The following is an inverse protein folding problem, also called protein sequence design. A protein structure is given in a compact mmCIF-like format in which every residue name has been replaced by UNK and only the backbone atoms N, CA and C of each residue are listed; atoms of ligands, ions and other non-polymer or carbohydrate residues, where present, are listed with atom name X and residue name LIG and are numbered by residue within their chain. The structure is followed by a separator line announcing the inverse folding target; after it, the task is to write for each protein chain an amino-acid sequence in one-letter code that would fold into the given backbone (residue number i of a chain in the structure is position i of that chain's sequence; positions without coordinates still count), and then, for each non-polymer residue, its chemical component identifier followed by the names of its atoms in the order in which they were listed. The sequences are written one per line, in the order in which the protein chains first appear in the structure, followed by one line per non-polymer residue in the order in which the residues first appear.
data_IF_917878149066
#
_entry.id   IF_917878149066
#
_cell.length_a   1.000
_cell.length_b   1.000
_cell.length_c   1.000
_cell.angle_alpha   90.00
_cell.angle_beta   90.00
_cell.angle_gamma   90.00
#
_symmetry.space_group_name_H-M   'P 1'
#
loop_
_entity.id
_entity.type
_entity.pdbx_description
1 polymer ?
#
# COMPACT_ATOMS: atom_id res chain seq x y z
N UNK A 1 47.67 1.80 53.83
CA UNK A 1 46.29 3.01 53.46
C UNK A 1 46.23 3.16 51.91
N UNK A 2 45.32 1.98 51.46
CA UNK A 2 45.24 1.73 49.66
C UNK A 2 44.06 1.84 49.47
N UNK A 3 44.33 3.02 48.53
CA UNK A 3 43.51 3.73 47.74
C UNK A 3 42.61 2.59 46.56
N UNK A 4 41.11 2.32 46.72
CA UNK A 4 40.64 1.14 45.84
C UNK A 4 39.73 2.18 45.05
N UNK A 5 40.16 1.98 44.02
CA UNK A 5 39.64 3.18 42.52
C UNK A 5 38.57 2.04 42.38
N UNK A 6 37.48 2.77 42.58
CA UNK A 6 36.03 1.33 41.86
C UNK A 6 35.60 1.99 40.55
N UNK A 7 36.06 1.54 39.09
CA UNK A 7 35.28 1.28 37.64
C UNK A 7 34.04 1.37 37.88
N UNK A 8 33.06 2.09 37.70
CA UNK A 8 31.73 1.67 36.93
C UNK A 8 31.99 0.99 35.56
N UNK A 9 31.46 -0.19 35.74
CA UNK A 9 31.17 -0.58 34.14
C UNK A 9 29.54 -0.30 34.00
N UNK A 10 29.60 0.25 32.52
CA UNK A 10 28.36 1.14 31.81
C UNK A 10 27.85 -0.25 31.20
N UNK A 11 26.66 -0.58 31.48
CA UNK A 11 25.78 -2.10 30.19
C UNK A 11 25.80 -1.37 28.99
N UNK A 12 26.60 -1.96 28.19
CA UNK A 12 26.83 -2.12 26.42
C UNK A 12 25.29 -2.63 26.08
N UNK A 13 24.67 -1.79 25.43
CA UNK A 13 23.60 -2.22 25.05
C UNK A 13 23.41 -3.17 23.15
N UNK A 14 23.31 -4.19 23.80
CA UNK A 14 23.78 -5.63 22.77
C UNK A 14 22.54 -5.21 21.34
N UNK A 15 22.91 -4.73 20.38
CA UNK A 15 21.96 -4.48 19.47
C UNK A 15 21.94 -6.22 18.55
N UNK A 16 21.02 -7.16 18.90
CA UNK A 16 20.82 -8.07 18.21
C UNK A 16 20.07 -7.44 17.25
N UNK A 17 20.79 -7.96 15.86
CA UNK A 17 20.22 -7.66 14.72
C UNK A 17 19.39 -9.64 14.57
N UNK A 18 18.20 -9.40 14.40
CA UNK A 18 17.10 -10.96 14.15
C UNK A 18 18.10 -12.08 13.10
N UNK A 19 18.37 -12.76 12.96
CA UNK A 19 19.00 -13.87 12.12
C UNK A 19 17.91 -13.56 10.92
N UNK A 20 18.13 -13.74 9.94
CA UNK A 20 17.47 -13.85 8.42
C UNK A 20 15.84 -14.86 8.44
N UNK A 21 15.87 -15.78 8.99
CA UNK A 21 14.68 -16.23 9.02
C UNK A 21 14.03 -15.60 10.17
N UNK A 22 13.90 -14.86 10.86
CA UNK A 22 13.03 -14.16 11.92
C UNK A 22 12.79 -12.87 11.16
N UNK A 23 13.51 -12.99 10.35
CA UNK A 23 13.54 -11.38 9.32
C UNK A 23 12.20 -11.44 8.82
N UNK A 24 12.19 -12.16 7.86
CA UNK A 24 11.33 -12.65 6.61
C UNK A 24 9.91 -12.93 6.81
N UNK A 25 9.02 -13.25 8.40
CA UNK A 25 7.95 -12.73 8.63
C UNK A 25 7.54 -11.56 9.17
N UNK A 26 8.64 -10.94 9.65
CA UNK A 26 8.70 -9.35 9.50
C UNK A 26 7.98 -8.61 8.12
N UNK A 27 8.99 -8.67 7.78
CA UNK A 27 9.24 -8.49 5.96
C UNK A 27 7.48 -8.32 5.79
N UNK A 28 6.90 -9.52 5.69
CA UNK A 28 5.51 -10.05 5.26
C UNK A 28 4.71 -8.82 5.65
N UNK A 29 4.79 -8.74 7.12
CA UNK A 29 3.54 -7.85 7.60
C UNK A 29 4.18 -6.24 7.71
N UNK A 30 5.46 -6.51 7.50
CA UNK A 30 5.43 -4.60 7.26
C UNK A 30 4.91 -4.78 5.64
N UNK A 31 5.44 -5.23 4.55
CA UNK A 31 4.47 -5.07 3.00
C UNK A 31 3.49 -4.95 3.48
N UNK A 32 2.31 -6.22 4.24
CA UNK A 32 1.31 -6.35 3.99
C UNK A 32 0.65 -4.99 4.39
N UNK A 33 0.98 -4.24 5.81
CA UNK A 33 0.85 -3.25 6.50
C UNK A 33 1.13 -1.94 4.99
N UNK A 34 1.73 -1.67 4.73
CA UNK A 34 2.27 -0.66 3.64
C UNK A 34 1.44 -0.99 2.35
N UNK A 35 0.96 -2.31 1.99
CA UNK A 35 -0.01 -1.68 1.04
C UNK A 35 -1.20 -1.75 1.66
N UNK A 36 -1.77 -2.48 2.69
CA UNK A 36 -2.79 -2.00 3.08
C UNK A 36 -2.97 0.08 3.53
N UNK A 37 -2.02 0.36 3.86
CA UNK A 37 -2.29 1.68 4.03
C UNK A 37 -2.09 2.45 2.72
N UNK A 38 -1.32 2.43 1.67
CA UNK A 38 -1.32 2.40 0.18
C UNK A 38 -2.96 2.61 -0.11
N UNK A 39 -3.35 1.23 0.01
CA UNK A 39 -5.19 1.12 -0.59
C UNK A 39 -5.41 1.83 0.43
N UNK A 40 -5.57 2.99 1.15
CA UNK A 40 -6.64 3.33 1.96
C UNK A 40 -6.86 5.13 1.61
N UNK A 41 -4.77 5.08 1.44
CA UNK A 41 -4.68 6.68 0.75
C UNK A 41 -4.98 6.56 -0.38
N UNK A 42 -4.83 5.55 -1.38
CA UNK A 42 -5.45 5.59 -2.95
C UNK A 42 -6.99 5.58 -2.87
N UNK A 43 -8.01 5.02 -2.25
CA UNK A 43 -8.98 5.02 -2.43
C UNK A 43 -9.77 6.39 -2.05
N UNK A 44 -9.14 6.89 -1.06
CA UNK A 44 -9.66 8.60 -0.87
C UNK A 44 -9.28 9.34 -1.61
N UNK A 45 -8.47 9.11 -1.74
CA UNK A 45 -7.52 10.15 -2.99
C UNK A 45 -8.85 10.08 -4.48
N UNK A 46 -8.85 9.11 -4.77
CA UNK A 46 -9.67 8.52 -6.06
C UNK A 46 -11.25 9.00 -5.94
N UNK A 47 -12.17 8.54 -4.46
CA UNK A 47 -13.21 8.87 -4.51
C UNK A 47 -13.33 10.57 -4.28
N UNK A 48 -12.11 11.44 -3.51
CA UNK A 48 -12.06 12.62 -3.74
C UNK A 48 -12.20 13.26 -5.07
N UNK A 49 -11.14 12.32 -5.76
CA UNK A 49 -11.13 13.25 -6.96
C UNK A 49 -12.47 13.18 -7.83
N UNK A 50 -13.26 11.82 -7.78
CA UNK A 50 -14.28 11.27 -8.47
C UNK A 50 -15.30 12.43 -8.12
N UNK A 51 -15.61 12.88 -6.83
CA UNK A 51 -16.56 13.60 -6.38
C UNK A 51 -16.78 15.21 -7.06
N UNK A 52 -15.15 15.74 -7.10
CA UNK A 52 -15.08 16.79 -8.00
C UNK A 52 -15.53 17.11 -9.19
N UNK A 53 -15.43 15.64 -9.97
CA UNK A 53 -15.76 15.83 -11.39
C UNK A 53 -17.34 15.63 -11.92
N UNK A 54 -17.55 16.56 -12.89
CA UNK A 54 -18.95 16.59 -13.54
C UNK A 54 -19.23 15.64 -14.13
N UNK A 55 -20.24 14.74 -13.89
CA UNK A 55 -20.66 13.89 -14.69
C UNK A 55 -21.43 13.75 -16.28
N UNK A 56 -21.28 15.23 -16.27
CA UNK A 56 -22.16 15.44 -17.22
C UNK A 56 -20.62 16.67 -18.35
N UNK A 57 -19.50 16.35 -17.98
CA UNK A 57 -18.65 17.23 -18.59
C UNK A 57 -17.70 16.34 -19.86
N UNK A 58 -16.63 17.26 -20.19
CA UNK A 58 -16.55 16.35 -21.62
C UNK A 58 -15.58 14.62 -21.01
N UNK A 59 -16.15 14.06 -21.82
CA UNK A 59 -15.57 12.35 -22.04
C UNK A 59 -14.67 12.12 -21.15
N UNK A 60 -13.75 12.60 -21.38
CA UNK A 60 -12.00 12.61 -20.85
C UNK A 60 -12.19 12.55 -19.48
N UNK A 61 -12.85 13.58 -19.07
CA UNK A 61 -13.30 13.82 -16.83
C UNK A 61 -14.64 12.86 -16.71
N UNK A 62 -15.53 12.18 -17.95
CA UNK A 62 -16.21 10.97 -17.43
C UNK A 62 -15.77 10.02 -17.14
N UNK A 63 -14.75 9.39 -18.04
CA UNK A 63 -13.96 8.62 -17.94
C UNK A 63 -13.10 8.76 -16.73
N UNK A 64 -12.76 9.45 -16.44
CA UNK A 64 -11.33 9.84 -15.14
C UNK A 64 -12.74 9.69 -13.60
N UNK A 65 -13.74 9.65 -14.22
CA UNK A 65 -14.74 9.81 -12.77
C UNK A 65 -15.32 8.45 -12.67
N UNK A 66 -15.26 7.66 -13.56
CA UNK A 66 -15.52 6.25 -13.90
C UNK A 66 -14.84 5.32 -13.13
N UNK A 67 -13.57 5.80 -13.48
CA UNK A 67 -11.91 5.28 -13.59
C UNK A 67 -11.85 5.12 -11.80
N UNK A 68 -11.87 6.77 -11.11
CA UNK A 68 -12.03 6.94 -9.78
C UNK A 68 -12.49 6.26 -8.94
N UNK A 69 -13.81 6.07 -9.33
CA UNK A 69 -14.87 5.33 -8.41
C UNK A 69 -14.61 4.03 -8.54
N UNK A 70 -14.14 3.20 -9.32
CA UNK A 70 -13.60 1.78 -9.56
C UNK A 70 -12.51 1.52 -9.02
N UNK A 71 -11.47 2.58 -8.78
CA UNK A 71 -10.19 2.31 -8.61
C UNK A 71 -10.56 2.39 -6.71
N UNK A 72 -11.21 3.44 -6.12
CA UNK A 72 -11.26 3.77 -4.92
C UNK A 72 -12.64 2.64 -4.43
N UNK A 73 -13.11 1.66 -5.07
CA UNK A 73 -13.53 0.35 -4.70
C UNK A 73 -12.90 -0.73 -4.41
N UNK A 74 -11.99 -0.93 -5.45
CA UNK A 74 -10.92 -1.75 -5.68
C UNK A 74 -9.83 -1.80 -4.41
N UNK A 75 -9.44 -0.66 -4.20
CA UNK A 75 -8.38 -0.22 -3.20
C UNK A 75 -9.29 -0.42 -1.64
N UNK A 76 -10.10 -0.23 -1.64
CA UNK A 76 -11.22 -0.41 -0.70
C UNK A 76 -11.23 -2.07 0.19
N UNK A 77 -11.47 -2.65 -1.07
CA UNK A 77 -11.92 -3.99 -0.84
C UNK A 77 -10.54 -4.77 -0.80
N UNK A 78 -9.09 -4.46 -1.45
CA UNK A 78 -7.88 -4.95 -0.77
C UNK A 78 -7.39 -4.74 0.73
N UNK A 79 -7.81 -3.29 0.69
CA UNK A 79 -7.42 -3.17 2.24
C UNK A 79 -8.07 -4.39 3.22
N UNK A 80 -9.43 -3.73 3.27
CA UNK A 80 -10.32 -5.17 3.95
C UNK A 80 -9.51 -6.84 3.91
N UNK A 81 -9.06 -6.81 2.89
CA UNK A 81 -8.47 -8.38 2.27
C UNK A 81 -7.20 -8.43 3.28
N UNK A 82 -6.45 -7.47 3.04
CA UNK A 82 -5.15 -7.23 3.61
C UNK A 82 -5.22 -7.22 5.34
N UNK A 83 -6.05 -6.64 5.85
CA UNK A 83 -6.16 -6.31 7.22
C UNK A 83 -6.81 -8.11 8.26
N UNK A 84 -7.26 -8.78 7.21
CA UNK A 84 -7.70 -10.25 7.53
C UNK A 84 -9.18 -9.75 7.97
N UNK A 85 -9.86 -9.21 7.31
CA UNK A 85 -11.56 -9.09 7.87
C UNK A 85 -11.94 -9.82 7.15
N UNK A 86 -11.73 -10.69 5.55
CA UNK A 86 -11.97 -11.94 4.95
C UNK A 86 -11.29 -13.01 5.00
N UNK A 87 -11.32 -13.78 5.23
CA UNK A 87 -10.34 -15.02 5.46
C UNK A 87 -10.15 -15.54 4.34
N UNK A 88 -9.13 -14.96 3.52
CA UNK A 88 -8.97 -15.51 1.76
C UNK A 88 -7.42 -16.39 2.40
N UNK A 89 -7.06 -17.60 1.61
CA UNK A 89 -5.76 -17.94 1.65
C UNK A 89 -5.05 -17.28 0.57
N UNK A 90 -3.79 -17.57 0.65
CA UNK A 90 -2.76 -16.50 0.16
C UNK A 90 -3.03 -16.19 -1.20
N UNK A 91 -3.58 -17.37 -1.67
CA UNK A 91 -3.92 -17.50 -3.79
C UNK A 91 -5.14 -16.29 -3.73
N UNK A 92 -6.20 -16.12 -2.95
CA UNK A 92 -6.80 -15.12 -2.81
C UNK A 92 -6.65 -14.02 -2.57
N UNK A 93 -5.68 -13.51 -2.03
CA UNK A 93 -4.92 -12.81 -1.77
C UNK A 93 -4.50 -11.51 -3.29
N UNK A 94 -3.20 -13.02 -3.69
CA UNK A 94 -2.48 -12.29 -4.75
C UNK A 94 -3.45 -12.27 -5.76
N UNK A 95 -4.54 -12.80 -6.28
CA UNK A 95 -5.67 -12.57 -7.50
C UNK A 95 -6.43 -11.14 -6.96
N UNK A 96 -6.25 -10.84 -5.59
CA UNK A 96 -7.32 -9.37 -5.33
C UNK A 96 -6.15 -8.33 -5.39
N UNK A 97 -4.86 -8.31 -4.89
CA UNK A 97 -3.76 -7.55 -4.67
C UNK A 97 -3.27 -7.18 -6.51
N UNK A 98 -3.44 -8.50 -7.04
CA UNK A 98 -2.82 -8.12 -8.77
C UNK A 98 -3.86 -7.83 -9.12
N UNK A 99 -5.56 -7.96 -8.97
CA UNK A 99 -6.25 -6.77 -9.60
C UNK A 99 -6.49 -5.56 -9.14
N UNK A 100 -5.82 -5.33 -8.39
CA UNK A 100 -5.64 -3.69 -7.79
C UNK A 100 -4.74 -3.03 -8.00
N UNK A 101 -3.37 -3.84 -8.14
CA UNK A 101 -2.10 -3.07 -9.15
C UNK A 101 -2.81 -2.70 -10.26
N UNK A 102 -3.41 -3.55 -10.91
CA UNK A 102 -3.65 -3.17 -12.54
C UNK A 102 -4.39 -1.91 -12.88
N UNK A 103 -5.75 -2.27 -11.95
CA UNK A 103 -6.87 -0.74 -11.37
C UNK A 103 -6.16 0.39 -11.66
N UNK A 104 -4.89 0.78 -10.42
CA UNK A 104 -4.59 1.64 -9.78
C UNK A 104 -3.63 2.03 -10.84
N UNK A 105 -2.67 1.22 -11.87
CA UNK A 105 -2.13 1.76 -13.04
C UNK A 105 -2.45 2.32 -13.71
N UNK A 106 -3.88 1.90 -14.22
CA UNK A 106 -5.02 2.04 -15.58
C UNK A 106 -5.44 3.50 -14.70
N UNK A 107 -5.85 4.00 -13.47
CA UNK A 107 -6.37 5.01 -12.69
C UNK A 107 -5.41 6.08 -12.88
N UNK A 108 -4.27 5.80 -13.03
CA UNK A 108 -3.05 6.99 -12.85
C UNK A 108 -2.80 7.27 -14.67
N UNK A 109 -2.87 6.48 -15.20
CA UNK A 109 -2.81 7.03 -16.99
C UNK A 109 -3.63 7.64 -16.88
N UNK A 110 -5.45 7.31 -16.79
CA UNK A 110 -6.39 8.21 -16.92
C UNK A 110 -6.16 9.63 -16.65
N UNK A 111 -5.96 9.81 -15.22
CA UNK A 111 -6.01 10.94 -14.73
C UNK A 111 -4.64 11.74 -14.57
N UNK A 112 -3.65 11.18 -15.54
CA UNK A 112 -2.66 12.16 -16.12
C UNK A 112 -3.37 12.99 -17.32
N UNK A 113 -4.53 12.58 -18.03
CA UNK A 113 -5.12 13.52 -18.77
C UNK A 113 -6.20 14.26 -18.84
N UNK A 114 -6.33 14.54 -16.93
CA UNK A 114 -7.25 15.46 -16.31
C UNK A 114 -6.13 16.31 -15.25
N UNK A 115 -6.49 17.98 -16.34
CA UNK A 115 -6.12 18.75 -14.64
C UNK A 115 -6.20 18.38 -13.66
N UNK A 116 -5.30 19.17 -12.70
CA UNK A 116 -5.71 18.86 -11.40
C UNK A 116 -6.18 17.39 -10.53
N UNK A 117 -5.86 16.63 -11.27
CA UNK A 117 -5.81 14.95 -11.13
C UNK A 117 -4.38 14.68 -10.28
N UNK A 118 -3.47 14.97 -10.33
CA UNK A 118 -2.02 14.79 -10.10
C UNK A 118 -1.96 14.43 -8.77
N UNK A 119 -2.54 15.05 -7.90
CA UNK A 119 -2.63 13.88 -6.31
C UNK A 119 -2.73 12.87 -6.49
N UNK A 120 -4.11 12.25 -7.00
CA UNK A 120 -4.59 10.97 -7.17
C UNK A 120 -3.38 10.14 -7.76
N UNK A 121 -3.34 10.91 -8.95
CA UNK A 121 -2.43 10.02 -10.10
C UNK A 121 -1.34 9.59 -9.42
N UNK A 122 -0.60 10.35 -8.73
CA UNK A 122 0.71 10.21 -7.29
C UNK A 122 0.04 8.94 -6.62
N UNK A 123 -1.07 9.27 -6.06
CA UNK A 123 -1.44 7.63 -4.91
C UNK A 123 -1.99 6.88 -5.67
N UNK A 124 -2.20 6.47 -6.52
CA UNK A 124 -2.23 6.00 -7.37
C UNK A 124 -1.35 4.60 -8.41
N UNK A 125 -0.08 5.62 -8.37
CA UNK A 125 1.00 4.86 -8.70
C UNK A 125 2.31 4.02 -7.27
N UNK A 126 1.78 5.39 -5.75
CA UNK A 126 2.50 4.83 -5.14
C UNK A 126 1.87 3.51 -4.37
N UNK A 127 0.14 3.09 -4.67
CA UNK A 127 -0.60 1.46 -4.34
C UNK A 127 -0.35 1.36 -5.00
N UNK A 128 0.17 1.13 -6.54
CA UNK A 128 0.86 -0.18 -7.37
C UNK A 128 1.73 -0.15 -7.09
N UNK A 129 2.54 0.50 -6.97
CA UNK A 129 3.90 -0.13 -5.89
C UNK A 129 3.74 -0.64 -4.71
N UNK A 130 3.10 -0.70 -3.99
CA UNK A 130 3.20 -1.23 -2.76
C UNK A 130 2.38 -2.69 -2.99
N UNK A 131 1.64 -2.67 -3.84
CA UNK A 131 0.43 -4.07 -4.58
C UNK A 131 1.51 -4.83 -5.03
N UNK A 132 2.57 -4.03 -6.18
CA UNK A 132 3.99 -4.37 -5.97
C UNK A 132 5.05 -5.27 -5.17
N UNK A 133 4.98 -4.40 -4.26
CA UNK A 133 6.25 -4.66 -3.50
C UNK A 133 5.42 -6.12 -2.21
N UNK A 134 4.43 -5.90 -2.31
CA UNK A 134 3.79 -6.80 -1.18
C UNK A 134 3.59 -8.55 -2.35
N UNK A 135 3.40 -8.40 -3.29
CA UNK A 135 3.04 -9.59 -4.17
C UNK A 135 4.20 -10.36 -4.35
N UNK A 136 5.39 -9.74 -3.86
CA UNK A 136 7.00 -10.15 -3.96
C UNK A 136 7.22 -11.05 -2.88
N UNK A 137 6.54 -11.00 -1.30
CA UNK A 137 6.43 -11.40 -0.04
C UNK A 137 6.02 -12.60 -0.47
N UNK A 138 4.91 -12.95 -1.43
CA UNK A 138 4.00 -14.14 -1.58
C UNK A 138 4.82 -15.08 -2.25
N UNK A 139 4.71 -16.40 -1.44
CA UNK A 139 5.17 -17.68 -2.05
C UNK A 139 5.00 -17.89 -3.29
N UNK A 140 5.46 -18.90 -4.49
CA UNK A 140 5.15 -18.71 -5.86
C UNK A 140 4.25 -19.37 -5.61
N UNK A 141 3.28 -19.58 -6.47
CA UNK A 141 2.23 -20.39 -7.27
C UNK A 141 2.73 -21.58 -7.78
#
# INVERSE_FOLDING_TARGET
MTTTTKQTTKPKTKQTSAPASEQEPIRFLEDRFDCAQACVECARACALRASCMDPDGPKVRQLARRMGLMCAEVCDATCLVLDGQHHRGEAGIRVQVEWCRSVCRECADVFDRCPGAQVSARACRACAQACTDFLATLLPA
#
